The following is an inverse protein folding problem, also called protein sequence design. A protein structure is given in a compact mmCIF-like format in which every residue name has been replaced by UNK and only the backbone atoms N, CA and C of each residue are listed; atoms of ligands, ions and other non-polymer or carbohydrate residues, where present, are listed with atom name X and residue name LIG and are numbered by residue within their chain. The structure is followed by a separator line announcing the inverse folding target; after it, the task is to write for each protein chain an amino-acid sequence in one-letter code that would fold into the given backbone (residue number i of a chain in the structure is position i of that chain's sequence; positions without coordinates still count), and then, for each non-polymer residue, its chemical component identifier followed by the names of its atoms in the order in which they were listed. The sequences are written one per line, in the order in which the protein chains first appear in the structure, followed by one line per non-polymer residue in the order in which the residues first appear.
data_IF_738332267015
#
_entry.id   IF_738332267015
#
_cell.length_a   1.000
_cell.length_b   1.000
_cell.length_c   1.000
_cell.angle_alpha   90.00
_cell.angle_beta   90.00
_cell.angle_gamma   90.00
#
_symmetry.space_group_name_H-M   'P 1'
#
loop_
_entity.id
_entity.type
_entity.pdbx_description
1 polymer ?
#
# COMPACT_ATOMS: atom_id res chain seq x y z
N UNK A 1 -2.50 -15.58 -14.90
CA UNK A 1 -3.35 -14.09 -15.33
C UNK A 1 -2.27 -13.75 -16.42
N UNK A 2 -2.42 -13.73 -18.07
CA UNK A 2 -1.39 -13.29 -18.84
C UNK A 2 -1.08 -11.66 -18.27
N UNK A 3 -1.05 -11.10 -17.67
CA UNK A 3 -1.00 -9.89 -17.06
C UNK A 3 0.23 -9.68 -16.44
N UNK A 4 1.43 -8.45 -17.43
CA UNK A 4 2.53 -8.31 -16.85
C UNK A 4 2.49 -7.65 -15.17
N UNK A 5 3.01 -8.40 -14.06
CA UNK A 5 2.96 -7.67 -12.88
C UNK A 5 4.26 -7.31 -12.51
N UNK A 6 3.95 -5.54 -11.90
CA UNK A 6 5.28 -5.13 -12.21
C UNK A 6 5.96 -5.50 -10.62
N UNK A 7 7.27 -4.75 -10.56
CA UNK A 7 8.59 -5.35 -9.80
C UNK A 7 8.08 -4.33 -8.55
N UNK A 8 7.62 -5.13 -7.18
CA UNK A 8 7.29 -4.19 -5.94
C UNK A 8 8.44 -3.59 -5.59
N UNK A 9 9.83 -4.03 -5.66
CA UNK A 9 10.77 -3.58 -5.00
C UNK A 9 11.38 -2.17 -5.73
N UNK A 10 10.74 -2.30 -7.33
CA UNK A 10 11.05 -0.85 -7.76
C UNK A 10 9.99 -0.11 -7.83
N UNK A 11 8.75 -0.12 -7.30
CA UNK A 11 7.95 0.49 -6.72
C UNK A 11 8.25 1.35 -5.26
N UNK A 12 8.73 0.19 -4.63
CA UNK A 12 8.65 1.15 -3.41
C UNK A 12 10.06 1.50 -2.98
N UNK A 13 11.05 1.58 -3.70
CA UNK A 13 11.92 2.97 -4.55
C UNK A 13 11.16 4.41 -4.52
N UNK A 14 10.03 4.41 -5.09
CA UNK A 14 9.52 5.55 -5.78
C UNK A 14 8.99 6.14 -4.60
N UNK A 15 9.34 5.83 -3.06
CA UNK A 15 8.60 6.55 -1.58
C UNK A 15 9.18 8.11 -1.59
N UNK A 16 10.20 8.25 -2.19
CA UNK A 16 10.78 9.49 -2.72
C UNK A 16 10.32 10.10 -3.41
N UNK A 17 10.03 9.87 -4.77
CA UNK A 17 9.51 10.76 -5.76
C UNK A 17 7.67 10.69 -5.26
N UNK A 18 7.55 9.81 -4.41
CA UNK A 18 5.89 10.57 -3.87
C UNK A 18 6.01 11.51 -2.92
N UNK A 19 6.89 11.63 -1.99
CA UNK A 19 7.12 12.12 -0.70
C UNK A 19 7.23 14.09 -1.44
N UNK A 20 7.90 13.52 -2.34
CA UNK A 20 8.49 15.34 -3.12
C UNK A 20 7.61 15.15 -4.20
N UNK A 21 6.42 14.70 -4.59
CA UNK A 21 5.15 15.31 -5.59
C UNK A 21 6.24 14.67 -7.39
N UNK A 22 7.43 14.12 -7.33
CA UNK A 22 7.73 13.57 -8.82
C UNK A 22 7.37 12.48 -9.99
N UNK A 23 5.54 12.80 -9.54
CA UNK A 23 4.75 11.89 -10.02
C UNK A 23 5.27 11.03 -11.55
N UNK A 24 6.40 11.78 -12.03
CA UNK A 24 6.89 12.14 -13.81
C UNK A 24 7.35 9.86 -13.33
N UNK A 25 8.42 10.10 -12.29
CA UNK A 25 9.38 8.81 -12.12
C UNK A 25 8.01 7.71 -12.45
N UNK A 26 6.91 7.84 -11.39
CA UNK A 26 6.12 6.80 -10.65
C UNK A 26 5.18 6.49 -12.20
N UNK A 27 4.62 7.38 -13.38
CA UNK A 27 4.49 7.13 -14.52
C UNK A 27 5.02 6.42 -15.30
N UNK A 28 6.72 6.71 -15.52
CA UNK A 28 7.38 5.57 -16.20
C UNK A 28 7.67 4.70 -15.76
N UNK A 29 7.99 4.20 -14.52
CA UNK A 29 7.15 2.75 -13.37
C UNK A 29 5.86 1.92 -14.44
N UNK A 30 4.79 2.86 -14.16
CA UNK A 30 3.65 2.39 -14.39
C UNK A 30 3.87 2.02 -16.27
N UNK A 31 4.57 2.35 -16.94
CA UNK A 31 4.76 2.00 -18.56
C UNK A 31 5.59 0.42 -18.64
N UNK A 32 5.98 -0.20 -17.70
CA UNK A 32 6.68 -1.30 -17.60
C UNK A 32 5.82 -2.65 -17.35
N UNK A 33 4.68 -2.56 -16.96
CA UNK A 33 3.55 -3.50 -16.68
C UNK A 33 2.39 -3.03 -16.54
N UNK A 34 1.47 -3.50 -16.32
CA UNK A 34 -0.25 -3.93 -16.23
C UNK A 34 -1.02 -3.71 -15.22
N UNK A 35 -0.22 -4.68 -13.93
CA UNK A 35 -0.56 -4.22 -12.83
C UNK A 35 0.40 -3.93 -12.10
N UNK A 36 -0.19 -3.22 -10.79
CA UNK A 36 0.13 -2.50 -10.06
C UNK A 36 -0.17 -2.51 -8.39
N UNK A 37 0.29 -2.51 -7.55
CA UNK A 37 -0.07 -2.88 -6.22
C UNK A 37 1.00 -2.27 -4.94
N UNK A 38 0.46 -2.20 -3.78
CA UNK A 38 1.15 -1.71 -2.62
C UNK A 38 2.14 -0.48 -2.63
N UNK A 39 3.31 0.11 -2.28
CA UNK A 39 3.91 1.02 -2.30
C UNK A 39 4.44 1.40 -4.19
N UNK A 40 3.93 2.73 -4.76
CA UNK A 40 3.26 3.78 -3.51
C UNK A 40 1.80 3.90 -4.45
N UNK A 41 1.29 2.93 -5.03
CA UNK A 41 -0.26 2.68 -5.12
C UNK A 41 -0.91 3.11 -4.29
N UNK A 42 -0.98 2.34 -3.21
CA UNK A 42 -1.48 2.82 -1.75
C UNK A 42 -1.82 3.81 -0.98
N UNK A 43 -0.39 5.04 -1.03
CA UNK A 43 -0.48 5.82 -0.84
C UNK A 43 -1.39 6.85 -1.06
N UNK A 44 -1.72 7.95 -0.14
CA UNK A 44 -2.31 8.97 -0.22
C UNK A 44 -2.35 9.88 -1.65
N UNK A 45 -3.28 10.03 -2.31
CA UNK A 45 -3.37 11.15 -4.11
C UNK A 45 -2.83 10.09 -4.75
N UNK A 46 -1.96 9.60 -4.84
CA UNK A 46 -1.58 8.08 -5.83
C UNK A 46 -2.73 8.11 -6.80
N UNK A 47 -3.61 7.67 -6.39
CA UNK A 47 -5.05 7.35 -7.47
C UNK A 47 -5.07 8.30 -8.43
N UNK A 48 -5.16 9.55 -7.73
CA UNK A 48 -5.77 10.99 -8.68
C UNK A 48 -4.67 11.39 -9.87
N UNK A 49 -3.68 11.27 -9.22
CA UNK A 49 -2.46 11.27 -10.64
C UNK A 49 -2.45 10.10 -11.56
N UNK A 50 -2.38 8.90 -11.04
CA UNK A 50 -2.56 7.85 -12.01
C UNK A 50 -3.79 8.21 -12.83
N UNK A 51 -5.01 8.54 -12.22
CA UNK A 51 -6.21 8.18 -13.40
C UNK A 51 -6.09 9.42 -14.83
N UNK A 52 -5.49 10.26 -14.00
CA UNK A 52 -5.08 11.85 -14.86
C UNK A 52 -4.57 11.45 -15.73
N UNK A 53 -2.81 10.48 -15.60
CA UNK A 53 -2.21 10.15 -16.21
C UNK A 53 -2.85 8.82 -17.09
N UNK A 54 -3.21 7.96 -16.91
CA UNK A 54 -4.01 6.92 -17.67
C UNK A 54 -5.51 6.59 -17.71
N UNK A 55 -6.20 7.07 -18.00
CA UNK A 55 -7.55 7.68 -17.97
C UNK A 55 -8.90 6.34 -18.36
N UNK A 56 -7.85 5.02 -18.54
CA UNK A 56 -8.77 3.97 -19.26
C UNK A 56 -8.42 3.10 -18.25
N UNK A 57 -7.63 3.29 -16.84
CA UNK A 57 -6.93 2.49 -16.10
C UNK A 57 -8.53 1.95 -14.96
N UNK A 58 -8.15 0.84 -14.19
CA UNK A 58 -8.82 0.37 -12.96
C UNK A 58 -8.18 0.53 -12.33
N UNK A 59 -9.02 0.56 -10.87
CA UNK A 59 -8.23 0.73 -9.86
C UNK A 59 -9.02 -0.02 -8.91
N UNK A 60 -8.59 -0.57 -8.01
CA UNK A 60 -9.18 -2.12 -7.13
C UNK A 60 -8.72 -1.31 -5.31
N UNK A 61 -10.32 -0.73 -4.68
CA UNK A 61 -9.78 -0.15 -3.13
C UNK A 61 -9.91 -1.96 -2.42
N UNK A 62 -9.08 -2.23 -1.56
CA UNK A 62 -8.90 -3.19 -1.00
C UNK A 62 -9.47 -2.50 0.75
N UNK A 63 -10.43 -3.52 1.23
CA UNK A 63 -11.47 -2.95 2.43
C UNK A 63 -11.23 -3.74 2.88
N UNK A 64 -11.14 -4.08 5.07
CA UNK A 64 -11.40 -4.41 6.04
C UNK A 64 -12.99 -4.81 6.27
N UNK A 65 -13.32 -5.75 7.23
CA UNK A 65 -14.74 -5.30 7.86
C UNK A 65 -14.70 -4.51 9.06
N UNK A 66 -13.54 -4.26 9.40
CA UNK A 66 -13.74 -2.85 10.09
C UNK A 66 -12.19 -1.99 10.46
N UNK A 67 -11.88 -0.40 10.25
CA UNK A 67 -10.69 -0.08 10.62
C UNK A 67 -9.69 -0.40 11.66
N UNK A 68 -10.69 -1.13 13.27
CA UNK A 68 -9.82 -2.03 13.47
C UNK A 68 -8.87 -2.77 13.63
N UNK A 69 -9.85 -3.50 12.68
CA UNK A 69 -8.86 -4.86 11.87
C UNK A 69 -8.17 -4.64 11.25
N UNK A 70 -8.14 -3.14 10.59
CA UNK A 70 -6.34 -3.25 9.81
C UNK A 70 -5.52 -2.80 10.79
N UNK A 71 -6.32 -2.04 11.36
CA UNK A 71 -5.15 -1.38 12.51
C UNK A 71 -4.39 -2.56 13.45
N UNK A 72 -4.81 -3.49 13.55
CA UNK A 72 -4.64 -4.72 14.51
C UNK A 72 -3.96 -5.42 13.42
N UNK A 73 -3.95 -5.67 12.30
CA UNK A 73 -3.43 -6.06 11.28
C UNK A 73 -2.03 -5.08 11.06
N UNK A 74 -1.87 -3.94 10.69
CA UNK A 74 -0.77 -3.05 10.45
C UNK A 74 0.62 -3.11 11.99
N UNK A 75 -0.36 -3.03 13.08
CA UNK A 75 1.09 -3.52 14.28
C UNK A 75 1.47 -4.96 14.54
N UNK A 76 0.57 -5.16 14.17
CA UNK A 76 1.23 -7.14 14.18
C UNK A 76 2.12 -7.28 13.03
N UNK A 77 2.00 -6.73 11.77
CA UNK A 77 2.68 -7.17 10.64
C UNK A 77 4.21 -6.18 10.98
N UNK A 78 3.73 -5.14 11.27
CA UNK A 78 5.47 -4.20 11.85
C UNK A 78 5.86 -4.86 13.26
N UNK A 79 5.29 -5.53 14.09
CA UNK A 79 5.94 -6.14 15.07
C UNK A 79 6.24 -7.50 15.05
N UNK A 80 5.97 -8.08 13.87
CA UNK A 80 6.66 -9.18 13.28
C UNK A 80 7.82 -8.67 12.80
N UNK A 81 8.01 -7.79 11.78
CA UNK A 81 8.70 -7.22 10.77
C UNK A 81 10.15 -6.59 11.89
N UNK A 82 9.34 -6.01 12.33
CA UNK A 82 10.55 -4.57 13.36
C UNK A 82 10.66 -4.70 14.72
N UNK A 83 9.23 -5.34 15.03
CA UNK A 83 9.07 -5.09 16.85
C UNK A 83 10.40 -5.57 18.05
N UNK A 84 10.80 -7.20 17.21
CA UNK A 84 11.90 -7.51 18.51
C UNK A 84 10.74 -7.62 19.64
N UNK A 85 10.08 -8.46 19.63
CA UNK A 85 8.95 -8.61 20.78
C UNK A 85 7.87 -7.68 20.85
N UNK A 86 7.86 -6.54 20.52
CA UNK A 86 7.53 -5.34 21.00
C UNK A 86 5.99 -5.34 19.94
N UNK A 87 4.71 -5.01 20.06
CA UNK A 87 3.23 -5.19 19.10
C UNK A 87 2.70 -3.93 20.20
N UNK A 88 2.81 -2.60 19.43
CA UNK A 88 3.27 -2.53 18.06
C UNK A 88 5.14 -1.72 18.68
N UNK A 89 5.79 -1.67 17.78
CA UNK A 89 6.90 -1.43 17.28
C UNK A 89 7.18 -0.30 17.82
N UNK A 90 8.73 -0.02 18.83
CA UNK A 90 8.72 1.16 19.38
C UNK A 90 9.55 1.99 18.38
N UNK A 91 9.72 3.42 18.34
CA UNK A 91 10.50 4.20 18.12
C UNK A 91 11.67 3.72 17.28
N UNK A 92 12.82 3.38 18.24
CA UNK A 92 13.90 2.32 18.34
C UNK A 92 14.16 1.46 17.44
N UNK A 93 12.86 0.55 17.63
CA UNK A 93 12.60 -0.42 16.39
C UNK A 93 12.62 0.00 15.30
N UNK A 94 11.69 0.62 15.17
CA UNK A 94 11.53 1.11 13.48
C UNK A 94 12.90 2.25 12.99
N UNK A 95 13.79 3.04 13.85
CA UNK A 95 14.33 3.35 13.39
C UNK A 95 16.17 2.86 12.79
N UNK A 96 16.14 1.39 13.83
CA UNK A 96 16.97 0.45 13.98
C UNK A 96 17.12 -0.55 12.78
N UNK A 97 15.61 -1.00 12.35
CA UNK A 97 15.57 -1.42 11.25
C UNK A 97 16.12 -1.20 9.95
N UNK A 98 16.36 -2.52 9.34
CA UNK A 98 16.58 -2.62 7.98
C UNK A 98 15.41 -2.97 6.72
N UNK A 99 15.09 -1.97 5.94
CA UNK A 99 14.18 -2.31 5.17
C UNK A 99 14.10 -1.54 4.28
N UNK A 100 14.56 -1.51 2.91
CA UNK A 100 15.30 -1.18 2.01
C UNK A 100 16.72 -0.01 2.17
N UNK A 101 16.50 0.63 3.67
CA UNK A 101 17.79 1.34 4.02
C UNK A 101 17.26 1.08 5.62
N UNK A 102 18.37 1.65 6.18
CA UNK A 102 18.51 1.74 7.75
C UNK A 102 17.53 2.67 8.20
N UNK A 103 16.13 2.73 8.80
CA UNK A 103 15.41 3.89 9.54
C UNK A 103 14.41 4.14 8.44
N UNK A 104 14.30 3.11 6.95
CA UNK A 104 13.01 3.94 6.49
C UNK A 104 11.50 3.55 7.01
N UNK A 105 11.49 2.35 7.41
CA UNK A 105 10.33 1.74 8.29
C UNK A 105 9.80 2.79 9.38
N UNK A 106 11.02 3.58 10.00
CA UNK A 106 10.38 5.12 11.14
C UNK A 106 10.04 6.43 9.97
N UNK A 107 10.94 6.43 8.89
CA UNK A 107 10.26 7.80 7.67
C UNK A 107 9.29 7.30 7.23
N UNK A 108 8.86 5.98 6.69
CA UNK A 108 7.60 5.82 6.13
C UNK A 108 6.65 5.97 6.84
N UNK A 109 6.41 5.41 8.04
CA UNK A 109 5.50 5.36 9.35
C UNK A 109 5.11 6.92 9.40
N UNK A 110 6.11 7.48 9.44
CA UNK A 110 5.79 9.36 10.15
C UNK A 110 5.17 9.86 8.78
N UNK A 111 5.52 9.83 7.32
CA UNK A 111 5.20 10.56 6.24
C UNK A 111 3.51 9.94 6.08
N UNK A 112 3.57 8.65 6.19
CA UNK A 112 2.28 7.93 5.51
C UNK A 112 1.24 8.39 6.52
N UNK A 113 1.36 8.09 8.24
CA UNK A 113 0.40 8.33 8.90
C UNK A 113 0.16 10.05 9.30
N UNK A 114 1.78 10.96 9.48
CA UNK A 114 1.99 12.04 10.44
C UNK A 114 0.92 12.01 11.87
N UNK A 115 1.37 10.70 12.40
CA UNK A 115 0.89 10.49 13.73
C UNK A 115 1.81 11.26 14.84
N UNK A 116 1.64 11.53 16.03
CA UNK A 116 1.74 11.99 16.91
C UNK A 116 3.69 11.77 16.96
N UNK A 117 4.87 12.47 17.50
CA UNK A 117 6.31 12.48 17.95
C UNK A 117 6.69 11.04 18.93
N UNK A 118 5.42 11.14 19.80
CA UNK A 118 6.24 10.42 20.97
C UNK A 118 4.82 9.07 20.24
N UNK A 119 4.22 9.17 19.61
CA UNK A 119 3.46 7.96 19.73
C UNK A 119 2.88 7.08 17.89
N UNK A 120 4.02 6.79 17.39
CA UNK A 120 3.91 6.34 15.61
C UNK A 120 2.57 5.71 15.52
N UNK A 121 2.33 4.84 16.48
CA UNK A 121 1.20 4.49 16.69
C UNK A 121 -0.51 4.69 16.94
N UNK A 122 -0.32 5.73 17.06
CA UNK A 122 -1.70 6.64 17.86
C UNK A 122 -2.91 6.38 16.72
N UNK A 123 -3.49 5.26 17.62
CA UNK A 123 -4.23 4.43 17.30
C UNK A 123 -5.50 5.28 16.59
N UNK A 124 -6.23 6.40 17.00
CA UNK A 124 -7.06 7.11 16.46
C UNK A 124 -6.45 7.83 15.29
N UNK A 125 -5.32 8.35 15.32
CA UNK A 125 -4.98 8.66 13.54
C UNK A 125 -4.78 8.24 12.72
N UNK A 126 -4.17 6.72 12.92
CA UNK A 126 -4.25 5.50 12.12
C UNK A 126 -5.54 5.67 11.51
N UNK A 127 -6.33 5.28 12.27
CA UNK A 127 -8.23 4.59 12.10
C UNK A 127 -8.81 5.75 10.84
N UNK A 128 -7.86 6.81 11.51
CA UNK A 128 -8.93 7.70 11.04
C UNK A 128 -7.84 8.36 9.53
N UNK A 129 -6.65 8.33 9.41
CA UNK A 129 -5.94 8.42 8.11
C UNK A 129 -6.94 7.61 6.87
N UNK A 130 -7.01 5.42 7.16
CA UNK A 130 -7.50 4.76 6.82
C UNK A 130 -8.77 5.01 6.28
N UNK A 131 -9.69 5.55 7.23
CA UNK A 131 -10.80 5.70 6.90
C UNK A 131 -11.32 6.84 5.95
N UNK A 132 -10.44 8.12 6.05
CA UNK A 132 -10.26 9.10 5.06
C UNK A 132 -9.85 8.38 4.08
N UNK A 133 -8.69 8.07 3.92
CA UNK A 133 -8.52 7.14 2.57
C UNK A 133 -9.81 7.23 1.55
N UNK A 134 -9.99 6.12 2.77
CA UNK A 134 -11.06 5.40 1.43
C UNK A 134 -12.23 5.99 0.85
N UNK A 135 -12.55 6.99 2.19
CA UNK A 135 -13.43 8.09 1.50
C UNK A 135 -13.45 8.52 0.76
N UNK A 136 -11.90 9.10 0.40
CA UNK A 136 -12.01 10.17 -0.51
C UNK A 136 -11.30 9.64 -1.67
N UNK A 137 -11.02 7.94 -2.07
CA UNK A 137 -11.00 6.93 -3.17
C UNK A 137 -12.40 7.17 -3.71
N UNK A 138 -13.69 6.55 -2.66
CA UNK A 138 -14.73 6.58 -2.83
C UNK A 138 -15.11 7.55 -4.14
N UNK A 139 -15.28 8.82 -2.91
CA UNK A 139 -15.84 10.25 -3.69
C UNK A 139 -15.53 10.74 -5.07
N UNK A 140 -13.56 10.15 -5.06
CA UNK A 140 -13.11 10.84 -6.19
C UNK A 140 -13.65 9.81 -7.90
N UNK A 141 -13.72 8.46 -7.52
CA UNK A 141 -14.78 7.83 -8.59
C UNK A 141 -16.16 7.67 -8.32
N UNK A 142 -16.83 8.65 -7.28
CA UNK A 142 -18.39 8.57 -7.65
C UNK A 142 -19.16 8.60 -8.72
N UNK A 143 -18.56 9.47 -10.01
CA UNK A 143 -19.02 9.65 -11.74
C UNK A 143 -17.92 8.86 -12.16
N UNK A 144 -17.72 7.73 -11.88
CA UNK A 144 -16.81 6.94 -12.71
C UNK A 144 -16.64 5.15 -12.32
N UNK A 145 -18.26 4.97 -11.85
CA UNK A 145 -18.10 3.54 -11.35
C UNK A 145 -17.71 2.30 -11.75
N UNK A 146 -17.33 2.33 -13.33
CA UNK A 146 -16.66 1.36 -14.24
C UNK A 146 -14.94 1.32 -14.08
N UNK A 147 -14.21 1.95 -13.32
CA UNK A 147 -13.04 2.43 -12.67
C UNK A 147 -12.98 2.29 -11.76
N UNK A 148 -13.91 2.25 -10.73
CA UNK A 148 -12.95 1.70 -9.37
C UNK A 148 -13.83 0.20 -8.83
N UNK A 149 -13.54 -0.50 -8.45
CA UNK A 149 -13.90 -2.05 -7.61
C UNK A 149 -13.38 -1.92 -5.67
N UNK A 150 -14.36 -1.91 -4.77
CA UNK A 150 -14.77 -2.26 -3.99
C UNK A 150 -14.17 -3.49 -3.24
N UNK A 151 -13.36 -3.94 -2.84
CA UNK A 151 -13.41 -5.45 -2.50
C UNK A 151 -12.76 -6.07 -1.28
N UNK A 152 -14.11 -6.20 -0.09
CA UNK A 152 -13.25 -7.14 1.24
C UNK A 152 -12.49 -8.56 0.99
N UNK A 153 -11.08 -8.69 1.17
CA UNK A 153 -10.58 -9.65 1.00
C UNK A 153 -10.92 -10.75 1.80
N UNK A 154 -11.76 -10.43 2.98
CA UNK A 154 -11.67 -11.63 3.80
C UNK A 154 -13.13 -12.19 2.99
N UNK A 155 -13.60 -11.13 2.26
CA UNK A 155 -15.49 -12.49 1.53
C UNK A 155 -14.71 -12.73 0.42
N UNK A 156 -15.18 -13.88 0.42
CA UNK A 156 -14.98 -15.20 -0.64
C UNK A 156 -15.93 -14.55 -1.65
N UNK A 157 -16.77 -14.07 -1.94
CA UNK A 157 -17.39 -13.62 -3.13
C UNK A 157 -17.09 -12.45 -3.68
N UNK A 158 -16.08 -12.12 -3.05
CA UNK A 158 -15.26 -10.21 -3.94
C UNK A 158 -14.27 -11.31 -4.77
N UNK A 159 -13.72 -12.44 -4.88
CA UNK A 159 -13.06 -12.65 -5.41
C UNK A 159 -13.35 -13.06 -6.89
N UNK A 160 -14.97 -13.37 -6.81
CA UNK A 160 -15.70 -13.28 -8.28
C UNK A 160 -16.04 -11.81 -9.09
N UNK A 161 -15.95 -11.25 -7.95
CA UNK A 161 -16.23 -9.73 -8.36
C UNK A 161 -14.82 -9.23 -8.94
N UNK A 162 -13.98 -9.15 -8.39
CA UNK A 162 -12.60 -8.75 -8.88
C UNK A 162 -12.53 -9.54 -10.17
N UNK A 163 -12.88 -10.79 -10.69
CA UNK A 163 -12.34 -11.64 -11.37
C UNK A 163 -13.32 -11.23 -12.64
N UNK A 164 -14.48 -10.43 -12.57
CA UNK A 164 -15.64 -10.05 -13.49
C UNK A 164 -15.13 -8.51 -13.98
N UNK A 165 -14.66 -8.18 -13.02
CA UNK A 165 -14.27 -6.27 -13.17
C UNK A 165 -13.30 -6.33 -14.17
N UNK A 166 -11.97 -7.00 -13.97
CA UNK A 166 -11.03 -7.30 -14.72
C UNK A 166 -11.19 -8.08 -15.91
N UNK A 167 -12.55 -8.50 -16.67
CA UNK A 167 -12.42 -9.53 -17.49
C UNK A 167 -11.88 -10.63 -17.51
N UNK A 168 -11.71 -11.29 -16.38
CA UNK A 168 -10.91 -12.82 -16.74
C UNK A 168 -11.59 -13.43 -15.94
N UNK A 169 -11.32 -15.32 -16.56
CA UNK A 169 -12.40 -16.54 -16.29
C UNK A 169 -11.96 -16.50 -14.67
N UNK A 170 -12.48 -16.87 -13.25
CA UNK A 170 -11.76 -17.38 -12.04
C UNK A 170 -10.57 -18.42 -12.09
N UNK A 171 -9.62 -18.48 -12.31
CA UNK A 171 -8.79 -19.50 -12.06
C UNK A 171 -8.97 -20.45 -10.39
N UNK A 172 -9.47 -19.76 -9.72
CA UNK A 172 -9.73 -20.11 -7.95
C UNK A 172 -11.31 -20.28 -7.77
N UNK A 173 -11.56 -20.74 -6.85
CA UNK A 173 -12.90 -20.12 -6.58
C UNK A 173 -12.66 -19.02 -5.35
N UNK A 174 -11.91 -18.72 -4.48
CA UNK A 174 -11.52 -17.59 -3.45
C UNK A 174 -10.03 -17.30 -3.64
N UNK A 175 -10.10 -16.19 -3.07
CA UNK A 175 -9.12 -15.11 -2.96
C UNK A 175 -7.49 -16.47 -2.50
N UNK A 176 -6.96 -16.00 -3.05
CA UNK A 176 -4.97 -17.10 -2.61
C UNK A 176 -4.45 -16.43 -1.53
N UNK A 177 -4.35 -17.29 -0.64
CA UNK A 177 -4.06 -17.04 0.32
C UNK A 177 -2.28 -17.44 0.93
N UNK A 178 -1.60 -16.29 0.66
CA UNK A 178 0.02 -16.61 0.79
C UNK A 178 0.36 -16.51 2.44
N UNK A 179 1.29 -17.68 2.75
CA UNK A 179 1.05 -17.59 4.18
C UNK A 179 1.93 -16.45 4.16
N UNK A 180 2.51 -15.44 5.39
CA UNK A 180 3.32 -14.37 4.92
C UNK A 180 4.71 -14.78 5.74
N UNK A 181 5.36 -15.80 4.82
CA UNK A 181 6.49 -16.55 5.83
C UNK A 181 7.92 -15.94 4.83
N UNK A 182 8.07 -15.10 3.66
CA UNK A 182 8.72 -14.53 3.07
C UNK A 182 9.01 -13.21 2.51
N UNK A 183 8.85 -12.07 3.60
CA UNK A 183 9.55 -10.61 3.18
C UNK A 183 10.90 -10.84 3.86
N UNK A 184 12.00 -11.21 2.98
CA UNK A 184 13.33 -10.78 3.14
C UNK A 184 14.10 -9.54 2.82
N UNK A 185 14.39 -8.88 4.08
CA UNK A 185 15.23 -7.25 4.09
C UNK A 185 15.90 -7.21 3.08
N UNK A 186 15.21 -5.86 2.03
CA UNK A 186 15.85 -6.05 0.39
C UNK A 186 16.79 -4.62 1.33
N UNK A 187 18.15 -5.26 0.50
CA UNK A 187 19.33 -4.46 0.98
C UNK A 187 19.52 -3.22 -0.07
N UNK A 188 19.13 -2.12 0.11
CA UNK A 188 19.48 -0.62 -0.57
C UNK A 188 19.74 0.06 0.16
N UNK A 189 21.31 0.94 -0.52
CA UNK A 189 22.09 2.31 0.12
C UNK A 189 21.10 3.10 -0.32
N UNK A 190 20.42 4.30 1.05
CA UNK A 190 20.02 5.39 0.65
C UNK A 190 21.15 6.65 0.01
N UNK A 191 21.18 6.66 -1.44
CA UNK A 191 21.68 7.63 -2.32
C UNK A 191 21.66 9.04 -1.95
N UNK A 192 20.15 9.55 -1.14
CA UNK A 192 19.81 10.48 -0.92
C UNK A 192 20.27 11.42 0.20
N UNK A 193 20.92 10.74 1.00
CA UNK A 193 21.61 11.41 2.10
C UNK A 193 22.92 12.15 1.93
N UNK A 194 23.51 11.95 0.64
CA UNK A 194 24.53 12.05 -0.11
C UNK A 194 24.52 13.21 -0.93
N UNK A 195 23.48 13.67 -0.70
CA UNK A 195 23.29 15.57 -1.04
C UNK A 195 23.70 16.21 -0.52
#
# INVERSE_FOLDING_TARGET
MGYIVANQMQGELLFDCWLNNKYQKIFEYCRTAEVFQDAPFSFPETYLHLDNAFPNSKFILTIRDSPEQWYQSLISFHGKMWGKGNVPPTYENLKEANYIYKGFPYISQKQLFKTPDNDLYHKKTLIDTYTNHQKAVENYFIDKPQQLLTINIANANDFKKLCNFVNINPPFTNFPHISSTKIASKEYECNFLKS
#
